data_IF_506427259638
#
_entry.id   IF_506427259638
#
_cell.length_a   1.000
_cell.length_b   1.000
_cell.length_c   1.000
_cell.angle_alpha   90.00
_cell.angle_beta   90.00
_cell.angle_gamma   90.00
#
_symmetry.space_group_name_H-M   'P 1'
#
loop_
_entity.id
_entity.type
_entity.pdbx_description
1 polymer ?
#
# COMPACT_ATOMS: atom_id res chain seq x y z
N UNK A 1 11.04 -19.20 1.56
CA UNK A 1 10.47 -18.66 0.35
C UNK A 1 10.83 -17.20 1.43
N UNK A 2 11.18 -16.58 -0.10
CA UNK A 2 11.44 -15.29 0.24
C UNK A 2 9.97 -14.43 0.62
N UNK A 3 10.03 -12.92 1.68
CA UNK A 3 9.63 -12.10 2.08
C UNK A 3 9.43 -11.53 0.96
N UNK A 4 8.52 -11.27 0.20
CA UNK A 4 8.14 -9.97 -0.58
C UNK A 4 8.57 -8.55 0.13
N UNK A 5 8.61 -7.76 -0.37
CA UNK A 5 8.70 -6.37 0.13
C UNK A 5 7.64 -5.65 -0.16
N UNK A 6 7.78 -4.74 1.50
CA UNK A 6 6.36 -4.15 1.30
C UNK A 6 6.42 -2.65 1.40
N UNK A 7 5.57 -2.17 0.22
CA UNK A 7 6.26 -0.39 -0.20
C UNK A 7 4.37 -0.10 0.28
N UNK A 8 4.09 1.05 1.79
CA UNK A 8 2.94 1.47 1.76
C UNK A 8 2.94 2.96 1.14
N UNK A 9 1.60 3.71 0.64
CA UNK A 9 1.54 4.13 0.81
C UNK A 9 0.59 5.34 1.28
N UNK A 10 0.28 6.49 2.03
CA UNK A 10 -0.59 7.20 2.23
C UNK A 10 -0.24 8.73 1.81
N UNK A 11 -1.87 9.94 1.94
CA UNK A 11 -2.24 11.04 1.84
C UNK A 11 -2.17 11.42 3.07
N UNK A 12 -2.82 11.01 4.38
CA UNK A 12 -3.13 11.60 5.60
C UNK A 12 -2.13 11.18 6.49
N UNK A 13 -2.15 10.72 7.41
CA UNK A 13 -1.83 10.27 8.73
C UNK A 13 -0.68 9.08 8.97
N UNK A 14 -1.22 7.97 7.85
CA UNK A 14 -0.79 6.86 8.25
C UNK A 14 -0.65 5.82 9.36
N UNK A 15 -1.60 6.36 9.82
CA UNK A 15 -2.39 5.68 11.06
C UNK A 15 -2.52 4.07 10.50
N UNK A 16 -3.26 4.08 9.45
CA UNK A 16 -3.91 2.78 9.30
C UNK A 16 -2.19 1.71 9.23
N UNK A 17 -1.09 2.51 8.22
CA UNK A 17 -0.43 1.76 8.26
C UNK A 17 0.34 0.79 9.36
N UNK A 18 0.55 2.16 10.75
CA UNK A 18 0.79 1.77 11.36
C UNK A 18 0.22 0.78 12.52
N UNK A 19 -0.80 0.99 12.40
CA UNK A 19 -1.91 -0.09 13.05
C UNK A 19 -1.93 -1.42 12.13
N UNK A 20 -1.62 -1.78 11.00
CA UNK A 20 -1.52 -2.63 10.07
C UNK A 20 -0.06 -2.97 10.46
N UNK A 21 1.23 -2.82 10.46
CA UNK A 21 2.63 -3.01 10.85
C UNK A 21 2.37 -3.71 12.43
N UNK A 22 1.74 -2.94 13.51
CA UNK A 22 1.91 -3.85 14.68
C UNK A 22 1.17 -4.64 14.75
N UNK A 23 -0.09 -4.94 13.89
CA UNK A 23 -1.03 -6.69 14.19
C UNK A 23 0.11 -7.57 13.28
N UNK A 24 0.97 -6.90 12.44
CA UNK A 24 1.28 -7.87 11.37
C UNK A 24 2.77 -8.29 12.40
N UNK A 25 3.53 -7.79 12.90
CA UNK A 25 4.60 -7.45 13.79
C UNK A 25 5.91 -7.14 12.54
N UNK A 26 5.35 -6.46 11.56
CA UNK A 26 6.10 -6.26 10.50
C UNK A 26 5.87 -4.63 9.95
N UNK A 27 7.30 -3.83 9.45
CA UNK A 27 6.75 -2.48 9.47
C UNK A 27 7.40 -2.21 7.68
N UNK A 28 6.24 -1.48 7.03
CA UNK A 28 6.59 -1.34 5.24
C UNK A 28 8.12 -0.96 5.12
N UNK A 29 8.93 -1.70 4.07
CA UNK A 29 10.59 -1.56 3.50
C UNK A 29 10.49 0.05 3.26
N UNK A 30 9.45 0.44 2.87
CA UNK A 30 9.56 1.85 2.78
C UNK A 30 8.08 2.50 2.77
N UNK A 31 8.14 3.41 3.17
CA UNK A 31 6.33 4.49 3.30
C UNK A 31 6.66 5.53 2.51
N UNK A 32 5.56 5.99 1.82
CA UNK A 32 6.21 7.03 0.61
C UNK A 32 4.69 7.80 0.77
N UNK A 33 4.36 9.10 0.84
CA UNK A 33 3.53 10.50 0.99
C UNK A 33 3.64 11.22 0.30
N UNK A 34 2.56 12.22 -0.57
CA UNK A 34 2.62 13.12 -1.06
C UNK A 34 2.75 14.58 -0.32
N UNK A 35 2.62 14.10 1.22
CA UNK A 35 2.53 15.29 1.88
C UNK A 35 3.75 15.89 1.83
N UNK A 36 3.79 17.18 2.46
CA UNK A 36 4.51 18.02 2.08
C UNK A 36 5.41 17.82 3.51
N UNK A 37 6.96 17.85 3.20
CA UNK A 37 7.90 17.79 4.66
C UNK A 37 7.29 18.58 5.92
N UNK A 38 7.10 19.90 5.72
CA UNK A 38 6.95 20.52 6.53
C UNK A 38 5.42 20.52 7.35
N UNK A 39 4.73 19.30 6.78
CA UNK A 39 3.58 18.24 7.61
C UNK A 39 4.27 17.43 8.23
N UNK A 40 5.25 17.25 8.44
CA UNK A 40 5.77 15.73 9.62
C UNK A 40 4.74 15.42 11.06
N UNK A 41 4.51 16.83 11.03
CA UNK A 41 3.66 16.55 12.38
C UNK A 41 2.47 15.93 12.75
N UNK A 42 1.64 16.13 11.63
CA UNK A 42 0.50 15.31 11.04
C UNK A 42 0.53 13.69 10.77
N UNK A 43 1.84 12.93 10.78
CA UNK A 43 2.01 11.76 10.38
C UNK A 43 2.08 11.22 12.17
N UNK A 44 1.76 9.65 11.74
CA UNK A 44 1.58 9.22 12.92
C UNK A 44 3.27 8.82 13.00
N UNK A 45 3.42 8.99 14.66
CA UNK A 45 4.35 9.02 15.35
C UNK A 45 5.61 7.30 15.02
N UNK A 46 4.05 6.97 14.89
CA UNK A 46 5.09 5.65 14.82
C UNK A 46 5.76 5.06 13.69
N UNK A 47 5.50 5.43 12.65
CA UNK A 47 6.43 5.35 11.65
C UNK A 47 7.73 5.96 11.39
N UNK A 48 8.83 5.33 11.35
CA UNK A 48 10.04 5.63 11.50
C UNK A 48 10.29 6.98 10.45
N UNK A 49 10.61 7.63 10.73
CA UNK A 49 10.84 8.76 9.53
C UNK A 49 12.25 8.42 8.20
N UNK A 50 13.06 7.47 9.03
CA UNK A 50 14.01 7.08 7.97
C UNK A 50 13.94 6.60 7.05
N UNK A 51 12.37 6.07 6.42
CA UNK A 51 11.68 5.25 6.04
C UNK A 51 10.46 5.65 4.88
N UNK A 52 10.23 7.30 5.44
CA UNK A 52 9.43 8.27 4.74
C UNK A 52 10.05 8.35 3.23
N UNK A 53 9.43 8.67 2.00
CA UNK A 53 9.91 8.96 0.66
C UNK A 53 8.59 9.91 0.42
N UNK A 54 9.57 10.96 0.56
CA UNK A 54 8.26 12.08 0.07
C UNK A 54 8.16 12.53 -1.78
N UNK A 55 7.03 12.30 -2.32
CA UNK A 55 7.05 12.56 -3.66
C UNK A 55 6.45 13.72 -3.53
N UNK A 56 5.92 14.59 -5.36
CA UNK A 56 5.41 14.97 -5.73
C UNK A 56 3.83 15.65 -4.87
N UNK A 57 3.29 16.35 -4.75
CA UNK A 57 1.60 16.80 -4.52
C UNK A 57 0.92 15.67 -5.71
N UNK A 58 1.19 15.34 -6.79
CA UNK A 58 0.60 14.08 -8.03
C UNK A 58 2.02 14.23 -8.60
N UNK A 59 2.04 12.46 -7.89
CA UNK A 59 3.34 11.95 -8.98
C UNK A 59 3.26 11.30 -10.17
N UNK A 60 4.36 11.56 -11.17
CA UNK A 60 4.41 11.27 -11.89
C UNK A 60 4.31 9.86 -12.29
N UNK A 61 4.18 9.14 -13.52
CA UNK A 61 4.63 7.93 -13.58
C UNK A 61 5.81 7.29 -13.18
N UNK A 62 6.66 8.15 -13.61
CA UNK A 62 8.10 7.69 -13.89
C UNK A 62 9.00 7.62 -12.19
N UNK A 63 7.86 8.02 -11.28
CA UNK A 63 8.31 8.81 -9.55
C UNK A 63 7.78 7.11 -9.56
N UNK A 64 6.63 6.45 -9.83
CA UNK A 64 6.67 5.12 -9.27
C UNK A 64 7.15 3.95 -9.94
N UNK A 65 7.31 4.14 -11.22
CA UNK A 65 8.45 3.09 -11.78
C UNK A 65 9.79 3.23 -10.55
N UNK A 66 10.50 4.55 -10.77
CA UNK A 66 11.78 4.57 -10.05
C UNK A 66 11.15 4.10 -8.83
N UNK A 67 10.96 4.22 -8.06
CA UNK A 67 11.02 3.44 -6.43
C UNK A 67 10.73 1.92 -6.97
N UNK A 68 9.53 2.07 -7.42
CA UNK A 68 9.30 0.52 -7.51
C UNK A 68 10.30 -0.38 -7.86
N UNK A 69 10.80 -0.17 -8.90
CA UNK A 69 11.96 -1.17 -9.95
C UNK A 69 12.90 -1.49 -8.90
N UNK A 70 13.13 -0.93 -7.66
CA UNK A 70 14.17 -1.10 -6.53
C UNK A 70 13.98 -2.03 -5.82
N UNK A 71 12.71 -3.02 -6.20
CA UNK A 71 12.10 -3.80 -5.42
C UNK A 71 11.64 -4.86 -6.33
N UNK A 72 12.00 -6.00 -5.61
CA UNK A 72 11.81 -7.68 -6.41
C UNK A 72 10.35 -8.13 -6.26
N UNK A 73 9.25 -7.67 -7.18
CA UNK A 73 7.80 -7.86 -6.82
C UNK A 73 7.21 -7.84 -5.40
N UNK A 74 7.25 -6.34 -5.45
CA UNK A 74 6.80 -5.70 -3.73
C UNK A 74 5.39 -5.69 -3.76
N UNK A 75 4.54 -6.04 -2.67
CA UNK A 75 3.66 -5.61 -2.52
C UNK A 75 3.11 -3.58 -1.88
N UNK A 76 2.34 -3.23 -2.94
CA UNK A 76 1.82 -2.18 -2.22
C UNK A 76 0.67 -2.13 -2.03
N UNK A 77 0.45 -1.13 -0.95
CA UNK A 77 -0.52 -0.88 -0.35
C UNK A 77 -0.95 0.27 -0.27
N UNK A 78 -2.03 0.69 -0.26
CA UNK A 78 -2.86 1.80 -0.19
C UNK A 78 -3.62 2.58 1.28
N UNK A 79 -3.27 3.44 1.58
CA UNK A 79 -3.93 3.63 3.02
C UNK A 79 -4.02 5.29 2.88
N UNK A 80 -5.37 5.32 2.44
CA UNK A 80 -5.90 6.88 2.08
C UNK A 80 -4.78 7.76 1.35
N UNK A 81 -4.11 7.08 0.39
CA UNK A 81 -3.66 7.46 -0.93
C UNK A 81 -4.41 8.21 -1.59
N UNK A 82 -4.70 9.40 -1.72
CA UNK A 82 -5.57 9.97 -2.50
C UNK A 82 -4.84 10.41 -4.18
N UNK A 83 -4.33 9.86 -4.52
CA UNK A 83 -3.94 9.87 -6.49
C UNK A 83 -4.34 7.97 -6.98
N UNK A 84 -4.99 8.53 -7.90
CA UNK A 84 -4.71 7.39 -8.79
C UNK A 84 -3.45 6.46 -9.43
N UNK A 85 -3.40 5.39 -9.05
CA UNK A 85 -2.19 4.83 -9.60
C UNK A 85 -2.29 4.51 -11.11
N UNK A 86 -1.26 4.45 -11.77
CA UNK A 86 -1.30 4.15 -13.22
C UNK A 86 -1.24 3.03 -14.02
N UNK A 87 -2.09 2.57 -14.57
CA UNK A 87 -2.16 1.29 -15.07
C UNK A 87 -0.55 0.33 -14.91
N UNK A 88 -0.11 1.01 -15.21
CA UNK A 88 1.73 0.72 -15.78
C UNK A 88 1.68 -0.31 -14.45
N UNK A 89 1.56 0.29 -13.41
CA UNK A 89 1.88 0.13 -12.04
C UNK A 89 1.11 -0.71 -11.54
N UNK A 90 -0.32 -1.18 -11.97
CA UNK A 90 -1.15 -2.09 -11.11
C UNK A 90 -1.05 -3.37 -11.72
N UNK A 91 -0.18 -3.34 -12.90
CA UNK A 91 0.23 -4.10 -13.94
C UNK A 91 1.79 -5.21 -13.80
N UNK A 92 2.40 -4.18 -13.08
CA UNK A 92 3.58 -4.90 -12.47
C UNK A 92 3.91 -4.99 -11.01
N UNK A 93 2.80 -4.49 -10.15
CA UNK A 93 3.07 -5.33 -8.68
C UNK A 93 1.51 -5.65 -8.21
N UNK A 94 1.93 -6.38 -7.03
CA UNK A 94 0.16 -6.62 -6.43
C UNK A 94 0.56 -5.41 -5.52
N UNK A 95 -1.32 -5.27 -5.78
CA UNK A 95 -1.36 -3.61 -5.08
C UNK A 95 -2.77 -4.11 -4.25
N UNK A 96 -2.74 -3.47 -3.43
CA UNK A 96 -3.73 -3.92 -2.35
C UNK A 96 -4.65 -2.48 -1.49
N UNK A 97 -5.62 -2.33 -1.58
CA UNK A 97 -6.06 -0.98 -1.10
C UNK A 97 -6.36 -1.40 0.17
N UNK A 98 -6.26 -0.48 0.78
CA UNK A 98 -6.58 -1.20 2.66
C UNK A 98 -8.59 -0.78 2.56
N UNK A 99 -9.12 -0.57 1.89
CA UNK A 99 -10.72 -0.65 2.05
C UNK A 99 -10.81 -2.41 1.55
N UNK A 100 -11.78 -2.80 2.25
CA UNK A 100 -12.07 -4.55 2.45
C UNK A 100 -12.61 -4.27 0.97
N UNK A 101 -12.05 -4.33 0.21
CA UNK A 101 -12.38 -4.20 -1.44
C UNK A 101 -12.85 -5.48 -1.90
N UNK A 102 -12.28 -6.51 -1.22
CA UNK A 102 -11.70 -8.46 -1.63
C UNK A 102 -13.04 -8.99 -1.05
N UNK A 103 -13.99 -8.65 0.12
CA UNK A 103 -14.67 -9.07 0.78
C UNK A 103 -15.79 -9.78 -0.30
N UNK A 104 -16.54 -9.34 -1.42
CA UNK A 104 -17.45 -9.83 -1.88
C UNK A 104 -17.03 -11.07 -2.79
N UNK A 105 -15.72 -11.40 -3.09
CA UNK A 105 -14.54 -12.47 -3.92
C UNK A 105 -14.57 -13.23 -2.93
N UNK A 106 -13.74 -12.39 -1.76
CA UNK A 106 -13.25 -13.86 -0.76
C UNK A 106 -13.55 -13.03 0.57
N UNK A 107 -15.11 -14.13 0.77
CA UNK A 107 -15.84 -13.68 2.13
C UNK A 107 -14.77 -14.29 3.25
N UNK A 108 -13.55 -14.91 3.65
CA UNK A 108 -12.84 -15.57 4.34
C UNK A 108 -11.81 -13.99 4.96
N UNK A 109 -12.33 -12.62 4.29
CA UNK A 109 -11.59 -11.35 4.46
C UNK A 109 -12.85 -10.79 5.24
N UNK A 110 -14.25 -11.32 6.04
CA UNK A 110 -14.79 -10.06 6.47
C UNK A 110 -14.30 -10.30 8.21
N UNK A 111 -14.60 -9.29 8.36
CA UNK A 111 -14.67 -9.07 9.97
C UNK A 111 -13.18 -8.27 10.32
N UNK A 112 -12.72 -9.18 11.72
CA UNK A 112 -11.75 -7.97 12.19
C UNK A 112 -10.18 -8.44 11.81
N UNK A 113 -9.68 -7.46 11.34
CA UNK A 113 -8.53 -7.53 11.21
C UNK A 113 -8.10 -8.41 9.33
N UNK A 114 -9.19 -7.65 8.70
CA UNK A 114 -9.33 -8.12 7.39
C UNK A 114 -7.71 -7.77 6.84
N UNK A 115 -7.42 -6.24 6.65
CA UNK A 115 -5.96 -5.91 6.18
C UNK A 115 -5.14 -6.75 6.56
N UNK A 116 -4.97 -7.17 7.55
CA UNK A 116 -3.75 -8.11 8.19
C UNK A 116 -3.86 -9.49 7.58
N UNK A 117 -4.95 -10.25 7.42
CA UNK A 117 -5.60 -11.45 6.69
C UNK A 117 -4.95 -11.04 5.37
N UNK A 118 -5.72 -10.33 4.77
CA UNK A 118 -5.42 -10.07 3.00
C UNK A 118 -3.77 -9.92 3.04
N UNK A 119 -3.07 -9.33 3.83
CA UNK A 119 -1.51 -9.17 3.56
C UNK A 119 -1.27 -10.55 3.66
N UNK A 120 -1.33 -11.45 4.92
CA UNK A 120 -0.72 -12.31 5.08
C UNK A 120 -1.18 -13.32 3.79
N UNK A 121 -2.50 -13.11 3.44
CA UNK A 121 -2.55 -14.08 2.53
C UNK A 121 -1.60 -13.85 0.58
N UNK A 122 -1.21 -12.62 0.83
CA UNK A 122 -0.55 -12.17 -0.45
C UNK A 122 0.57 -12.68 -0.47
N UNK A 123 1.54 -12.42 0.76
CA UNK A 123 2.73 -13.13 1.20
C UNK A 123 3.09 -14.34 0.91
N UNK A 124 1.68 -15.37 1.47
CA UNK A 124 1.82 -16.69 0.88
C UNK A 124 1.23 -17.21 -0.20
N UNK A 125 1.12 -16.11 -1.33
CA UNK A 125 0.41 -16.77 -2.78
C UNK A 125 -0.45 -17.04 -2.85
N UNK A 126 -2.05 -16.79 -1.71
CA UNK A 126 -2.88 -17.22 -1.87
C UNK A 126 -3.78 -16.44 -2.47
N UNK A 127 -3.97 -15.23 -2.47
CA UNK A 127 -4.68 -14.32 -2.87
C UNK A 127 -3.95 -13.45 -4.02
N UNK A 128 -4.34 -13.80 -5.25
CA UNK A 128 -3.68 -12.98 -6.31
C UNK A 128 -4.58 -11.97 -6.82
N UNK A 129 -6.26 -11.96 -6.68
CA UNK A 129 -6.86 -10.74 -7.29
C UNK A 129 -6.98 -9.64 -6.65
N UNK A 130 -6.01 -9.85 -5.32
CA UNK A 130 -6.30 -8.56 -4.71
C UNK A 130 -5.52 -6.74 -5.79
N UNK A 131 -4.54 -7.22 -6.48
CA UNK A 131 -4.28 -6.73 -8.03
C UNK A 131 -5.45 -6.22 -8.71
N UNK A 132 -6.40 -6.89 -9.37
CA UNK A 132 -7.05 -6.67 -9.90
C UNK A 132 -8.40 -5.93 -9.48
N UNK A 133 -8.54 -5.99 -7.99
CA UNK A 133 -9.71 -5.01 -7.47
C UNK A 133 -9.32 -3.92 -7.52
N UNK A 134 -8.31 -3.17 -7.24
CA UNK A 134 -7.22 -2.14 -7.38
C UNK A 134 -7.18 -1.58 -8.30
N UNK A 135 -6.90 -2.44 -9.80
CA UNK A 135 -6.76 -2.10 -10.56
C UNK A 135 -8.19 -1.28 -10.83
N UNK A 136 -9.02 -1.93 -10.97
CA UNK A 136 -10.72 -1.51 -10.83
C UNK A 136 -10.83 -0.48 -10.16
N UNK A 137 -10.14 -0.12 -8.92
CA UNK A 137 -10.59 1.66 -8.45
C UNK A 137 -9.96 2.04 -9.11
N UNK A 138 -8.67 2.62 -9.62
CA UNK A 138 -8.04 3.18 -9.93
C UNK A 138 -8.00 3.95 -11.44
N UNK A 139 -8.63 2.67 -11.89
CA UNK A 139 -8.97 3.01 -13.64
C UNK A 139 -10.46 3.52 -13.31
N UNK A 140 -11.45 3.46 -12.31
CA UNK A 140 -12.69 3.78 -12.22
C UNK A 140 -12.73 5.16 -11.25
N UNK A 141 -11.59 5.06 -11.12
CA UNK A 141 -11.97 6.26 -10.52
C UNK A 141 -12.29 6.63 -8.82
N UNK A 142 -11.72 6.06 -7.63
CA UNK A 142 -11.38 5.99 -6.45
C UNK A 142 -12.25 4.76 -6.43
#
# INVERSE_FOLDING_TARGET
>A
METKPWIAFFSQTGGEIADLAENLGRWPDRVVTNKRPDHLRTIDSRIDQSKIMWTQNTPEEYEYLWLLEQYKNPIVTLHGWLRVLPESICNKCTVYNGHPGLITELPELKGKDTQVRAFKGIQEGKYQIAGAVIHKVTAGVD
#
